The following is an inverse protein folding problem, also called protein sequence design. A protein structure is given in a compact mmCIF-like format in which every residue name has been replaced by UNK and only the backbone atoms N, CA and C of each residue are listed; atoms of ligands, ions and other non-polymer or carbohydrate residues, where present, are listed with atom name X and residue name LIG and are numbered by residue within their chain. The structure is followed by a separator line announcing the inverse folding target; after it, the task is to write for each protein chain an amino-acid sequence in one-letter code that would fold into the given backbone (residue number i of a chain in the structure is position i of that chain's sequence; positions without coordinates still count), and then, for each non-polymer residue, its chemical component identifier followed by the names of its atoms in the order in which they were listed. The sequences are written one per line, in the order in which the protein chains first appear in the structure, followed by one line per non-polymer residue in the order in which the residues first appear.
data_IF_801641551574
#
_entry.id   IF_801641551574
#
_cell.length_a   1.000
_cell.length_b   1.000
_cell.length_c   1.000
_cell.angle_alpha   90.00
_cell.angle_beta   90.00
_cell.angle_gamma   90.00
#
_symmetry.space_group_name_H-M   'P 1'
#
loop_
_entity.id
_entity.type
_entity.pdbx_description
1 polymer ?
#
# COMPACT_ATOMS: atom_id res chain seq x y z
N UNK A 1 -7.04 12.05 19.42
CA UNK A 1 -7.48 12.18 19.93
C UNK A 1 -8.82 11.96 20.28
N UNK A 2 -9.50 12.04 21.60
CA UNK A 2 -11.15 11.50 21.49
C UNK A 2 -11.32 11.07 23.05
N UNK A 3 -12.95 11.73 23.02
CA UNK A 3 -13.42 11.82 24.51
C UNK A 3 -13.37 10.49 24.99
N UNK A 4 -14.33 9.34 24.18
CA UNK A 4 -14.54 8.13 24.73
C UNK A 4 -13.94 7.14 23.56
N UNK A 5 -12.46 6.73 23.78
CA UNK A 5 -11.81 5.43 22.85
C UNK A 5 -12.32 4.21 23.40
N UNK A 6 -12.36 3.73 22.13
CA UNK A 6 -12.39 2.14 21.96
C UNK A 6 -11.89 1.13 23.02
N UNK A 7 -11.87 0.38 23.25
CA UNK A 7 -11.11 -0.46 23.93
C UNK A 7 -9.62 -1.19 23.17
N UNK A 8 -9.74 -1.50 21.31
CA UNK A 8 -8.86 -1.50 20.99
C UNK A 8 -7.87 -0.35 20.98
N UNK A 9 -8.47 0.96 21.11
CA UNK A 9 -7.47 2.33 21.09
C UNK A 9 -6.68 2.36 22.17
N UNK A 10 -7.36 1.90 23.30
CA UNK A 10 -6.93 2.12 24.93
C UNK A 10 -5.43 0.52 24.87
N UNK A 11 -6.00 -0.38 24.21
CA UNK A 11 -4.57 -1.21 24.72
C UNK A 11 -3.91 -0.98 23.45
N UNK A 12 -3.75 -0.15 22.09
CA UNK A 12 -2.88 0.11 21.66
C UNK A 12 -2.01 1.44 22.12
N UNK A 13 -3.05 2.38 23.08
CA UNK A 13 -1.93 3.28 23.96
C UNK A 13 -1.18 2.35 25.42
N UNK A 14 -1.74 1.65 26.14
CA UNK A 14 -0.98 0.93 26.97
C UNK A 14 0.10 0.24 26.45
N UNK A 15 0.35 -0.46 25.11
CA UNK A 15 1.48 -0.60 24.01
C UNK A 15 2.57 -0.07 24.19
N UNK A 16 2.16 1.48 23.91
CA UNK A 16 3.04 2.66 23.47
C UNK A 16 3.17 2.46 22.33
N UNK A 17 2.05 2.11 21.07
CA UNK A 17 2.16 2.08 19.96
C UNK A 17 1.29 3.39 19.53
N UNK A 18 0.76 3.98 20.16
CA UNK A 18 0.38 5.25 20.09
C UNK A 18 -0.33 6.46 21.06
N UNK A 19 -0.38 7.49 21.06
CA UNK A 19 -0.20 8.40 21.71
C UNK A 19 -1.78 8.73 22.25
N UNK A 20 -2.40 8.18 23.33
CA UNK A 20 -4.10 8.63 23.31
C UNK A 20 -3.81 10.37 24.11
N UNK A 21 -4.97 11.28 23.54
CA UNK A 21 -5.40 12.37 24.60
C UNK A 21 -6.70 12.16 24.62
N UNK A 22 -7.07 11.83 26.13
CA UNK A 22 -8.81 11.58 25.94
C UNK A 22 -9.14 12.83 26.73
N UNK A 23 -9.21 13.49 25.41
CA UNK A 23 -9.65 15.13 26.04
C UNK A 23 -11.39 15.10 24.46
N UNK A 24 -12.14 16.26 24.41
CA UNK A 24 -13.04 16.51 23.60
C UNK A 24 -12.42 18.01 22.43
N UNK A 25 -12.57 17.92 21.63
CA UNK A 25 -11.54 18.57 20.61
C UNK A 25 -12.43 20.34 20.65
N UNK A 26 -11.96 21.33 21.25
CA UNK A 26 -12.91 22.33 21.54
C UNK A 26 -12.52 23.36 20.63
N UNK A 27 -10.87 23.36 20.32
CA UNK A 27 -10.17 24.05 19.28
C UNK A 27 -9.47 23.51 18.27
N UNK A 28 -8.50 24.01 17.39
CA UNK A 28 -7.90 23.81 16.32
C UNK A 28 -6.54 23.81 16.35
N UNK A 29 -6.31 24.44 17.99
CA UNK A 29 -4.94 25.01 18.21
C UNK A 29 -4.02 23.24 18.13
N UNK A 30 -4.56 22.15 18.23
CA UNK A 30 -3.70 21.05 18.43
C UNK A 30 -3.38 20.64 16.93
N UNK A 31 -3.60 21.33 15.66
CA UNK A 31 -3.47 21.09 14.27
C UNK A 31 -1.90 22.09 14.67
N UNK A 32 -1.64 23.34 15.34
CA UNK A 32 -0.61 24.33 15.13
C UNK A 32 0.47 23.85 15.97
N UNK A 33 0.13 23.11 17.38
CA UNK A 33 1.30 22.63 18.53
C UNK A 33 1.73 21.56 17.14
N UNK A 34 1.07 20.33 16.68
CA UNK A 34 1.45 19.06 16.04
C UNK A 34 1.79 19.01 15.14
N UNK A 35 1.61 20.11 14.55
CA UNK A 35 1.78 20.27 12.29
C UNK A 35 2.14 18.93 11.86
N UNK A 36 1.28 18.32 12.25
CA UNK A 36 0.64 16.76 11.69
C UNK A 36 1.12 16.48 10.13
N UNK A 37 1.48 15.74 9.75
CA UNK A 37 1.63 15.41 7.81
C UNK A 37 0.09 15.43 7.48
N UNK A 38 -0.57 14.67 8.55
CA UNK A 38 -1.99 13.76 8.18
C UNK A 38 -3.04 14.20 9.20
N UNK A 39 -4.26 14.44 8.70
CA UNK A 39 -5.29 14.28 10.05
C UNK A 39 -6.27 13.58 9.46
N UNK A 40 -6.77 12.68 10.87
CA UNK A 40 -8.25 11.91 10.16
C UNK A 40 -9.12 12.75 11.25
N UNK A 41 -10.05 12.88 10.46
CA UNK A 41 -11.54 13.87 11.36
C UNK A 41 -12.48 12.50 11.43
N UNK A 42 -12.48 12.27 12.51
CA UNK A 42 -13.68 10.71 12.46
C UNK A 42 -14.73 10.75 13.46
N UNK A 43 -14.91 12.06 14.33
CA UNK A 43 -15.79 12.17 15.27
C UNK A 43 -17.61 11.82 14.54
N UNK A 44 -18.34 12.08 16.08
CA UNK A 44 -19.75 11.60 15.40
C UNK A 44 -20.28 12.97 15.54
N UNK A 45 -19.59 14.32 15.38
CA UNK A 45 -19.69 15.47 15.07
C UNK A 45 -19.31 16.17 13.73
N UNK A 46 -20.39 15.85 12.82
CA UNK A 46 -19.95 15.92 10.93
C UNK A 46 -19.45 17.74 11.17
N UNK A 47 -20.07 18.86 11.82
CA UNK A 47 -19.57 19.83 11.88
C UNK A 47 -18.13 20.32 12.40
N UNK A 48 -17.72 19.33 13.39
CA UNK A 48 -16.20 19.13 13.63
C UNK A 48 -15.68 18.71 12.23
N UNK A 49 -15.93 17.57 12.45
CA UNK A 49 -14.83 16.75 11.40
C UNK A 49 -14.92 17.84 9.77
N UNK A 50 -15.92 18.71 9.37
CA UNK A 50 -15.51 19.55 8.52
C UNK A 50 -14.78 20.98 8.59
N UNK A 51 -14.85 21.41 10.20
CA UNK A 51 -14.32 22.51 10.85
C UNK A 51 -12.65 21.75 10.53
N UNK A 52 -12.63 20.66 11.27
CA UNK A 52 -10.74 20.22 11.28
C UNK A 52 -10.19 19.92 9.85
N UNK A 53 -11.08 19.26 8.58
CA UNK A 53 -10.40 19.57 7.72
C UNK A 53 -9.84 21.00 6.70
N UNK A 54 -11.19 21.79 6.69
CA UNK A 54 -11.11 22.93 6.36
C UNK A 54 -9.78 24.02 7.11
N UNK A 55 -9.74 23.74 8.61
CA UNK A 55 -8.65 24.32 9.05
C UNK A 55 -7.36 23.51 8.58
N UNK A 56 -7.05 22.23 8.42
CA UNK A 56 -6.20 21.38 7.92
C UNK A 56 -5.65 22.07 6.54
N UNK A 57 -6.33 21.78 5.51
CA UNK A 57 -6.35 22.59 4.51
C UNK A 57 -5.98 24.06 4.17
N UNK A 58 -6.19 24.71 4.79
CA UNK A 58 -5.74 25.90 5.47
C UNK A 58 -3.82 26.33 5.78
N UNK A 59 -3.55 24.97 6.26
CA UNK A 59 -2.32 24.83 6.83
C UNK A 59 -1.88 23.98 6.01
N UNK A 60 -1.76 23.47 4.95
CA UNK A 60 -1.41 22.43 3.97
C UNK A 60 -0.83 21.50 4.76
N UNK A 61 -2.04 20.91 5.71
CA UNK A 61 -1.85 19.43 6.21
C UNK A 61 -2.70 18.59 5.16
N UNK A 62 -2.48 17.07 4.89
CA UNK A 62 -2.95 16.45 4.62
C UNK A 62 -4.78 16.05 5.39
N UNK A 63 -5.12 15.90 5.18
CA UNK A 63 -6.82 15.83 5.87
C UNK A 63 -7.62 14.58 4.93
N UNK A 64 -8.19 13.92 5.97
CA UNK A 64 -9.67 12.87 5.79
C UNK A 64 -10.40 12.99 6.69
N UNK A 65 -11.73 13.12 6.18
CA UNK A 65 -13.29 13.24 6.81
C UNK A 65 -13.92 11.74 6.82
N UNK A 66 -14.12 11.04 7.28
CA UNK A 66 -15.14 9.95 7.58
C UNK A 66 -16.34 9.85 6.75
N UNK A 67 -16.56 10.73 6.89
CA UNK A 67 -18.41 11.30 6.81
C UNK A 67 -18.69 11.90 5.46
N UNK A 68 -17.09 12.42 5.11
CA UNK A 68 -17.25 13.54 4.03
C UNK A 68 -16.14 13.33 3.03
N UNK A 69 -16.06 12.42 2.39
CA UNK A 69 -14.76 11.77 1.46
C UNK A 69 -14.59 12.72 0.18
N UNK A 70 -16.17 14.02 -0.13
CA UNK A 70 -15.34 14.96 -1.00
C UNK A 70 -14.57 15.65 -0.41
N UNK A 71 -14.66 15.80 0.24
CA UNK A 71 -13.77 16.99 1.08
C UNK A 71 -12.80 16.40 1.77
N UNK A 72 -12.00 15.24 1.48
CA UNK A 72 -10.52 14.59 2.08
C UNK A 72 -9.68 14.67 0.64
N UNK A 73 -8.55 14.83 1.16
CA UNK A 73 -7.18 15.35 0.35
C UNK A 73 -6.55 13.44 -0.34
N UNK A 74 -7.40 12.73 0.94
CA UNK A 74 -6.92 11.41 0.73
C UNK A 74 -7.93 10.36 0.84
N UNK A 75 -8.07 8.95 -0.04
CA UNK A 75 -9.31 8.14 0.11
C UNK A 75 -9.07 6.96 0.37
N UNK A 76 -9.63 6.20 0.97
CA UNK A 76 -9.63 4.84 1.58
C UNK A 76 -10.11 3.92 0.84
N UNK A 77 -8.99 2.64 0.02
CA UNK A 77 -9.59 2.12 -1.05
C UNK A 77 -10.19 0.44 -0.05
N UNK A 78 -11.16 -0.43 -0.99
CA UNK A 78 -11.33 -1.38 -0.74
C UNK A 78 -10.02 -2.84 -1.29
N UNK A 79 -9.56 -2.86 -0.24
CA UNK A 79 -7.71 -3.71 -0.71
C UNK A 79 -8.29 -5.48 -0.78
N UNK A 80 -7.48 -5.71 -1.72
CA UNK A 80 -7.36 -6.93 -2.09
C UNK A 80 -6.08 -7.49 -2.06
N UNK A 81 -5.74 -8.11 -1.09
CA UNK A 81 -4.30 -9.05 -0.97
C UNK A 81 -4.17 -10.26 -1.30
N UNK A 82 -3.48 -10.37 -2.71
CA UNK A 82 -2.72 -11.86 -3.07
C UNK A 82 -1.97 -11.73 -2.47
N UNK A 83 -2.08 -13.38 -1.22
CA UNK A 83 -0.45 -14.36 -1.14
C UNK A 83 0.90 -12.72 -0.81
N UNK A 84 0.46 -12.00 -0.22
CA UNK A 84 0.87 -10.89 0.20
C UNK A 84 1.55 -10.02 -0.95
N UNK A 85 1.45 -10.61 -2.03
CA UNK A 85 2.31 -9.61 -3.11
C UNK A 85 1.94 -9.15 -3.82
N UNK A 86 0.20 -8.84 -4.46
CA UNK A 86 -0.04 -8.26 -5.24
C UNK A 86 -1.22 -7.73 -4.74
N UNK A 87 -1.85 -6.62 -4.28
CA UNK A 87 -2.58 -5.72 -4.10
C UNK A 87 -3.64 -4.92 -5.23
N UNK A 88 -4.61 -4.81 -4.76
CA UNK A 88 -5.18 -4.67 -5.71
C UNK A 88 -6.61 -3.56 -4.90
N UNK A 89 -6.14 -1.69 -5.38
CA UNK A 89 -7.56 -1.42 -4.93
C UNK A 89 -8.69 -0.66 -5.65
N UNK A 90 -10.03 -0.81 -4.82
CA UNK A 90 -10.95 -0.87 -5.13
C UNK A 90 -11.68 0.72 -4.99
N UNK A 91 -11.78 1.43 -5.72
CA UNK A 91 -12.60 2.31 -4.63
C UNK A 91 -14.36 3.31 -5.96
N UNK A 92 -15.06 3.44 -5.46
CA UNK A 92 -16.63 3.96 -5.99
C UNK A 92 -16.23 6.01 -5.82
N UNK A 93 -15.31 6.07 -5.27
CA UNK A 93 -15.17 7.63 -5.49
C UNK A 93 -16.07 8.22 -4.01
N UNK A 94 -16.36 7.71 -2.92
CA UNK A 94 -16.65 7.35 -1.91
C UNK A 94 -18.62 7.20 -1.82
N UNK A 95 -19.20 7.07 -4.21
CA UNK A 95 -20.38 7.02 -3.96
C UNK A 95 -21.23 5.60 -3.45
N UNK A 96 -20.46 4.38 -2.71
CA UNK A 96 -21.00 3.13 -2.60
C UNK A 96 -19.54 2.56 -1.79
N UNK A 97 -19.73 2.39 -0.60
CA UNK A 97 -19.19 1.42 -0.20
C UNK A 97 -19.54 0.11 -0.02
N UNK A 98 -20.57 -0.02 -0.13
CA UNK A 98 -21.51 -1.17 -0.50
C UNK A 98 -20.76 -1.66 -1.61
N UNK A 99 -21.01 -1.39 -2.60
CA UNK A 99 -20.66 -1.58 -4.60
C UNK A 99 -19.20 -2.11 -4.46
N UNK A 100 -18.16 -1.35 -3.43
CA UNK A 100 -16.72 -1.19 -3.31
C UNK A 100 -16.66 -3.02 -3.19
N UNK A 101 -17.34 -3.16 -1.56
CA UNK A 101 -17.16 -4.59 -1.54
C UNK A 101 -17.59 -5.37 -2.27
N UNK A 102 -18.71 -5.13 -3.10
CA UNK A 102 -19.08 -5.93 -3.83
C UNK A 102 -18.71 -6.45 -4.93
N UNK A 103 -17.84 -5.47 -5.47
CA UNK A 103 -16.83 -5.82 -7.03
C UNK A 103 -15.30 -6.37 -5.67
N UNK A 104 -14.66 -6.21 -5.06
CA UNK A 104 -13.86 -6.45 -4.33
C UNK A 104 -13.85 -7.75 -4.05
N UNK A 105 -15.21 -8.45 -3.85
CA UNK A 105 -15.27 -9.83 -3.68
C UNK A 105 -14.73 -10.60 -4.93
N UNK A 106 -15.73 -10.17 -5.63
CA UNK A 106 -16.10 -10.53 -7.32
C UNK A 106 -14.30 -10.83 -8.21
N UNK A 107 -13.78 -9.67 -7.70
CA UNK A 107 -12.57 -9.41 -8.05
C UNK A 107 -11.70 -10.32 -7.89
N UNK A 108 -11.69 -10.09 -6.50
CA UNK A 108 -10.46 -11.28 -5.71
C UNK A 108 -10.83 -12.77 -5.79
N UNK A 109 -12.16 -13.28 -5.72
CA UNK A 109 -12.28 -14.64 -6.57
C UNK A 109 -11.81 -14.98 -8.04
N UNK A 110 -11.79 -13.89 -8.92
CA UNK A 110 -11.27 -13.66 -10.42
C UNK A 110 -10.06 -13.69 -9.96
N UNK A 111 -9.09 -13.35 -9.51
CA UNK A 111 -7.74 -13.06 -8.99
C UNK A 111 -6.93 -13.95 -8.86
N UNK A 112 -7.72 -14.57 -7.36
CA UNK A 112 -7.36 -16.12 -6.82
C UNK A 112 -7.49 -17.36 -7.52
N UNK A 113 -8.13 -17.16 -8.58
CA UNK A 113 -8.33 -18.14 -9.65
C UNK A 113 -7.61 -18.32 -10.82
N UNK A 114 -7.27 -17.36 -11.09
CA UNK A 114 -5.91 -16.49 -12.57
C UNK A 114 -4.63 -16.38 -12.20
N UNK A 115 -4.45 -16.16 -11.10
CA UNK A 115 -3.04 -15.66 -10.21
C UNK A 115 -2.65 -17.05 -9.95
N UNK A 116 -1.86 -17.91 -10.56
CA UNK A 116 -1.34 -18.64 -10.15
C UNK A 116 -0.08 -18.83 -8.80
N UNK A 117 0.76 -20.22 -8.36
CA UNK A 117 1.20 -19.76 -7.64
C UNK A 117 2.93 -19.78 -8.47
N UNK A 118 2.97 -19.80 -9.53
CA UNK A 118 4.21 -19.22 -10.74
C UNK A 118 4.17 -17.98 -10.91
N UNK A 119 3.18 -16.81 -10.88
CA UNK A 119 3.30 -15.65 -11.48
C UNK A 119 3.58 -15.10 -9.72
N UNK A 120 3.31 -15.49 -8.88
CA UNK A 120 3.76 -15.21 -7.87
C UNK A 120 5.20 -15.26 -7.66
N UNK A 121 5.80 -16.63 -8.21
CA UNK A 121 7.29 -16.54 -8.34
C UNK A 121 8.10 -15.84 -8.89
N UNK A 122 7.22 -15.74 -10.08
CA UNK A 122 7.86 -15.03 -10.83
C UNK A 122 8.13 -13.74 -10.47
N UNK A 123 7.31 -12.90 -10.04
CA UNK A 123 7.47 -11.49 -9.07
C UNK A 123 8.80 -11.77 -7.86
N UNK A 124 8.58 -12.10 -7.53
CA UNK A 124 9.38 -12.51 -6.28
C UNK A 124 11.29 -12.64 -7.30
N UNK A 125 11.53 -13.41 -8.19
CA UNK A 125 12.38 -13.70 -9.12
C UNK A 125 12.54 -12.34 -9.63
N UNK A 126 11.85 -11.39 -10.21
CA UNK A 126 11.91 -10.16 -10.77
C UNK A 126 12.58 -9.00 -9.58
N UNK A 127 11.78 -9.31 -8.39
CA UNK A 127 12.19 -8.35 -7.48
C UNK A 127 13.76 -8.57 -7.00
N UNK A 128 14.52 -9.79 -6.89
CA UNK A 128 15.45 -10.33 -7.00
C UNK A 128 16.34 -10.13 -8.12
N UNK A 129 16.51 -10.15 -9.43
CA UNK A 129 17.25 -9.89 -10.51
C UNK A 129 17.03 -8.19 -10.39
N UNK A 130 15.86 -7.36 -10.16
CA UNK A 130 15.66 -5.75 -9.94
C UNK A 130 16.98 -5.79 -8.55
N UNK A 131 17.44 -6.26 -7.84
CA UNK A 131 18.11 -5.68 -6.79
C UNK A 131 19.89 -6.04 -7.25
N UNK A 132 19.82 -7.58 -7.77
CA UNK A 132 21.10 -8.08 -8.56
C UNK A 132 21.42 -7.08 -9.45
N UNK A 133 20.55 -6.51 -10.57
CA UNK A 133 20.92 -5.38 -11.13
C UNK A 133 22.01 -4.09 -11.07
N UNK A 134 21.37 -3.72 -9.82
CA UNK A 134 21.51 -2.15 -9.47
C UNK A 134 22.67 -2.08 -9.03
N UNK A 135 23.28 -3.60 -8.54
CA UNK A 135 24.82 -3.83 -8.22
C UNK A 135 25.90 -3.71 -9.32
N UNK A 136 25.50 -4.18 -10.06
CA UNK A 136 26.42 -4.07 -11.66
C UNK A 136 25.90 -3.68 -12.81
N UNK A 137 24.98 -3.19 -12.88
CA UNK A 137 24.10 -2.49 -14.05
C UNK A 137 24.40 -0.62 -13.33
N UNK A 138 24.71 0.27 -14.54
CA UNK A 138 24.92 1.55 -13.54
C UNK A 138 23.61 2.43 -14.26
N UNK A 139 23.08 1.76 -15.67
CA UNK A 139 22.23 2.71 -15.92
C UNK A 139 20.22 2.23 -15.56
N UNK A 140 19.43 2.95 -16.01
CA UNK A 140 18.13 2.58 -15.46
C UNK A 140 17.53 2.07 -16.84
N UNK A 141 18.25 2.52 -18.36
CA UNK A 141 18.03 1.81 -19.44
C UNK A 141 18.20 0.48 -19.56
N UNK A 142 19.50 0.15 -19.17
CA UNK A 142 20.12 -1.15 -18.96
C UNK A 142 19.46 -2.18 -18.12
N UNK A 143 19.17 -1.72 -16.90
CA UNK A 143 18.78 -2.52 -16.00
C UNK A 143 17.33 -2.94 -16.34
N UNK A 144 16.66 -1.89 -17.00
CA UNK A 144 15.50 -2.29 -17.82
C UNK A 144 14.92 -3.38 -18.82
N UNK A 145 16.20 -3.39 -19.61
CA UNK A 145 16.33 -4.30 -20.69
C UNK A 145 16.99 -5.76 -20.30
N UNK A 146 17.78 -5.58 -19.67
CA UNK A 146 18.24 -7.10 -18.71
C UNK A 146 16.85 -7.82 -17.98
N UNK A 147 16.22 -7.16 -17.48
CA UNK A 147 14.78 -7.51 -17.10
C UNK A 147 13.94 -8.05 -17.78
N UNK A 148 13.74 -7.48 -18.68
CA UNK A 148 12.61 -7.95 -20.19
C UNK A 148 13.14 -8.81 -20.56
N UNK A 149 14.91 -9.27 -21.09
CA UNK A 149 15.43 -10.23 -21.02
C UNK A 149 15.57 -11.44 -20.27
N UNK A 150 15.84 -11.17 -18.85
CA UNK A 150 15.91 -12.32 -18.09
C UNK A 150 14.09 -13.27 -18.17
N UNK A 151 13.42 -12.39 -18.20
CA UNK A 151 12.06 -12.43 -18.45
C UNK A 151 11.53 -13.90 -19.90
N UNK A 152 12.51 -13.33 -21.14
CA UNK A 152 12.56 -13.75 -22.08
C UNK A 152 13.17 -15.48 -21.76
N UNK A 153 14.26 -15.47 -21.51
CA UNK A 153 15.54 -16.16 -21.04
C UNK A 153 14.98 -18.00 -21.07
N UNK A 154 14.87 -18.90 -21.98
CA UNK A 154 14.81 -20.39 -22.05
C UNK A 154 14.92 -20.56 -20.52
N UNK A 155 16.19 -20.76 -20.10
CA UNK A 155 16.43 -21.55 -18.89
C UNK A 155 16.21 -21.28 -18.01
N UNK A 156 16.03 -19.80 -17.70
CA UNK A 156 15.05 -18.57 -16.54
C UNK A 156 13.91 -20.02 -16.52
N UNK A 157 12.86 -19.81 -17.73
CA UNK A 157 11.87 -20.62 -18.35
C UNK A 157 11.92 -22.15 -17.65
N UNK A 158 12.71 -22.64 -17.79
CA UNK A 158 12.48 -24.13 -17.62
C UNK A 158 13.25 -24.61 -16.11
N UNK A 159 13.79 -23.70 -15.70
CA UNK A 159 13.99 -24.01 -14.08
C UNK A 159 12.83 -23.39 -13.11
N UNK A 160 12.31 -22.45 -14.07
CA UNK A 160 10.88 -21.76 -13.34
C UNK A 160 10.14 -23.05 -12.82
N UNK A 161 9.89 -23.77 -14.45
CA UNK A 161 8.87 -25.05 -14.58
C UNK A 161 9.14 -25.80 -13.35
N UNK A 162 10.15 -26.32 -13.21
CA UNK A 162 10.95 -27.40 -12.57
C UNK A 162 11.12 -27.05 -11.04
N UNK A 163 10.86 -25.68 -10.79
CA UNK A 163 10.52 -25.37 -9.19
C UNK A 163 11.35 -24.61 -8.69
N UNK A 164 12.83 -24.76 -9.58
CA UNK A 164 13.91 -24.67 -9.14
C UNK A 164 14.96 -22.96 -8.83
N UNK A 165 14.36 -23.06 -7.71
CA UNK A 165 14.12 -20.59 -7.73
C UNK A 165 15.34 -20.79 -7.66
N UNK A 166 16.91 -21.62 -6.78
CA UNK A 166 18.11 -21.46 -6.07
C UNK A 166 19.03 -21.55 -7.34
N UNK A 167 19.08 -22.11 -7.93
CA UNK A 167 19.39 -22.46 -9.42
C UNK A 167 18.88 -21.25 -10.33
N UNK A 168 18.08 -20.85 -10.44
CA UNK A 168 17.31 -19.12 -10.99
C UNK A 168 18.15 -18.24 -10.25
N UNK A 169 18.53 -17.56 -9.08
CA UNK A 169 18.92 -17.39 -8.11
C UNK A 169 20.56 -17.02 -8.88
N UNK A 170 21.08 -18.06 -9.09
CA UNK A 170 22.44 -18.28 -9.33
C UNK A 170 22.53 -18.12 -10.99
N UNK A 171 21.93 -18.19 -11.70
CA UNK A 171 21.80 -18.08 -13.03
C UNK A 171 21.74 -16.46 -13.18
N UNK A 172 20.96 -16.03 -12.46
CA UNK A 172 20.61 -14.34 -12.48
C UNK A 172 21.86 -13.62 -12.10
N UNK A 173 22.63 -13.85 -10.84
CA UNK A 173 23.72 -13.63 -10.49
C UNK A 173 24.53 -13.41 -11.77
N UNK A 174 24.81 -14.60 -12.61
CA UNK A 174 25.89 -14.59 -13.56
C UNK A 174 25.59 -13.88 -14.74
N UNK A 175 24.12 -14.00 -14.98
CA UNK A 175 23.46 -13.19 -16.14
C UNK A 175 23.92 -11.58 -15.86
N UNK A 176 23.56 -10.95 -14.61
CA UNK A 176 24.00 -9.76 -14.30
C UNK A 176 25.59 -9.25 -14.48
N UNK A 177 26.28 -10.06 -13.88
CA UNK A 177 27.84 -10.04 -14.28
C UNK A 177 28.11 -10.23 -15.70
N UNK A 178 27.56 -10.89 -16.38
CA UNK A 178 27.96 -11.02 -18.00
C UNK A 178 27.32 -10.10 -18.55
N UNK A 179 26.42 -9.19 -18.62
CA UNK A 179 25.71 -8.08 -18.78
C UNK A 179 26.44 -7.08 -19.44
N UNK A 180 26.51 -6.87 -20.79
CA UNK A 180 27.25 -5.93 -21.32
C UNK A 180 26.70 -4.47 -21.91
#
# INVERSE_FOLDING_TARGET
IGEKPNSEIIKLSQKKKITLKKTKITSMLFLKKHKPFLVIASTTDSLLNQKIVQTAKKMKILSYASDSPDSSDISYLSLIDIKKTIKVGISTGGSSPIMAKKIKSKTEKYLQKNISDKDIQLIKIQKFARNESKKHILTTIERKKFLYELMNDKRVKELLKDGKYNAIQTTIKKMVKDWK
#
